data_IF_967624537069
#
_entry.id   IF_967624537069
#
_cell.length_a   1.000
_cell.length_b   1.000
_cell.length_c   1.000
_cell.angle_alpha   90.00
_cell.angle_beta   90.00
_cell.angle_gamma   90.00
#
_symmetry.space_group_name_H-M   'P 1'
#
loop_
_entity.id
_entity.type
_entity.pdbx_description
1 polymer ?
#
# COMPACT_ATOMS: atom_id res chain seq x y z
N UNK A 1 -46.63 22.37 26.83
CA UNK A 1 -45.47 22.93 25.51
C UNK A 1 -43.81 22.93 25.60
N UNK A 2 -43.68 22.52 26.78
CA UNK A 2 -42.13 22.28 27.43
C UNK A 2 -41.78 21.27 26.12
N UNK A 3 -42.46 19.87 26.40
CA UNK A 3 -42.37 18.42 25.89
C UNK A 3 -41.71 18.79 24.19
N UNK A 4 -42.39 19.44 23.69
CA UNK A 4 -42.66 19.63 22.10
C UNK A 4 -41.26 20.56 21.82
N UNK A 5 -41.29 21.77 22.81
CA UNK A 5 -39.67 22.29 22.40
C UNK A 5 -38.58 21.29 22.40
N UNK A 6 -38.73 20.50 23.95
CA UNK A 6 -37.70 19.87 23.65
C UNK A 6 -37.11 19.14 22.36
N UNK A 7 -38.34 17.91 22.09
CA UNK A 7 -38.30 17.45 21.24
C UNK A 7 -37.78 18.04 19.96
N UNK A 8 -37.79 19.43 19.27
CA UNK A 8 -37.14 20.14 18.34
C UNK A 8 -36.05 20.16 18.61
N UNK A 9 -35.50 20.75 20.12
CA UNK A 9 -33.96 20.69 20.35
C UNK A 9 -33.13 19.35 20.43
N UNK A 10 -33.95 18.04 20.67
CA UNK A 10 -33.40 16.97 20.70
C UNK A 10 -33.28 16.63 19.02
N UNK A 11 -33.93 17.20 17.71
CA UNK A 11 -33.87 16.76 16.45
C UNK A 11 -32.88 17.75 16.03
N UNK A 12 -32.75 18.78 16.46
CA UNK A 12 -32.04 20.04 15.83
C UNK A 12 -30.22 19.53 16.04
N UNK A 13 -29.89 19.05 16.95
CA UNK A 13 -28.91 18.18 18.22
C UNK A 13 -28.80 17.34 17.10
N UNK A 14 -29.52 15.96 16.26
CA UNK A 14 -29.15 14.72 15.83
C UNK A 14 -29.12 15.07 14.67
N UNK A 15 -29.35 16.40 13.61
CA UNK A 15 -29.24 16.50 12.97
C UNK A 15 -27.67 17.66 12.51
N UNK A 16 -27.18 18.03 13.44
CA UNK A 16 -26.10 18.60 13.67
C UNK A 16 -25.25 17.19 13.53
N UNK A 17 -25.07 16.64 14.45
CA UNK A 17 -24.31 15.29 14.91
C UNK A 17 -23.96 14.53 13.30
N UNK A 18 -25.03 14.23 12.23
CA UNK A 18 -25.62 13.70 11.26
C UNK A 18 -24.55 14.81 10.14
N UNK A 19 -24.83 15.65 10.55
CA UNK A 19 -23.78 16.95 9.69
C UNK A 19 -22.30 16.50 9.80
N UNK A 20 -21.96 16.45 11.10
CA UNK A 20 -20.70 15.87 11.52
C UNK A 20 -20.17 14.62 11.13
N UNK A 21 -21.17 13.91 11.30
CA UNK A 21 -20.47 12.16 10.63
C UNK A 21 -20.32 12.41 9.19
N UNK A 22 -21.34 13.29 8.29
CA UNK A 22 -21.05 13.04 6.74
C UNK A 22 -19.61 13.65 6.95
N UNK A 23 -19.16 14.53 7.41
CA UNK A 23 -17.78 15.31 7.30
C UNK A 23 -16.48 14.45 7.49
N UNK A 24 -17.07 13.44 9.04
CA UNK A 24 -16.04 12.68 9.29
C UNK A 24 -15.76 11.61 8.15
N UNK A 25 -16.86 10.72 7.60
CA UNK A 25 -17.39 9.96 6.77
C UNK A 25 -16.90 10.22 5.48
N UNK A 26 -16.45 11.43 4.84
CA UNK A 26 -15.84 11.97 3.28
C UNK A 26 -14.32 12.09 3.76
N UNK A 27 -14.29 12.65 5.04
CA UNK A 27 -12.81 12.73 5.03
C UNK A 27 -11.98 10.77 5.29
N UNK A 28 -12.78 9.92 5.98
CA UNK A 28 -12.61 8.70 5.79
C UNK A 28 -12.23 7.97 4.88
N UNK A 29 -13.33 8.54 3.72
CA UNK A 29 -13.45 7.85 2.47
C UNK A 29 -12.45 8.48 1.47
N UNK A 30 -11.72 9.70 1.49
CA UNK A 30 -10.63 10.51 0.91
C UNK A 30 -9.29 9.75 1.47
N UNK A 31 -9.16 9.23 2.70
CA UNK A 31 -8.14 8.54 3.04
C UNK A 31 -7.86 7.46 2.60
N UNK A 32 -9.21 6.37 2.91
CA UNK A 32 -9.43 5.40 1.85
C UNK A 32 -9.06 5.17 0.79
N UNK A 33 -9.50 6.22 -0.51
CA UNK A 33 -9.10 6.18 -1.83
C UNK A 33 -7.36 6.37 -1.59
N UNK A 34 -6.76 7.31 -0.67
CA UNK A 34 -4.98 7.64 -1.12
C UNK A 34 -4.85 6.46 -0.37
N UNK A 35 -4.79 5.82 0.49
CA UNK A 35 -4.50 4.42 0.63
C UNK A 35 -4.09 3.22 -0.26
N UNK A 36 -5.11 3.29 -0.47
CA UNK A 36 -5.55 2.46 -2.11
C UNK A 36 -4.84 2.36 -2.82
N UNK A 37 -4.32 3.70 -3.69
CA UNK A 37 -3.21 4.26 -4.73
C UNK A 37 -2.31 3.76 -3.91
N UNK A 38 -1.59 4.08 -2.53
CA UNK A 38 -0.48 3.64 -2.27
C UNK A 38 -0.18 2.34 -2.09
N UNK A 39 -1.40 1.63 -2.18
CA UNK A 39 -1.17 0.02 -1.79
C UNK A 39 -0.58 -0.43 -3.53
N UNK A 40 -1.68 -0.04 -4.13
CA UNK A 40 -0.81 -0.24 -5.61
C UNK A 40 0.63 0.49 -6.07
N UNK A 41 0.95 1.67 -5.27
CA UNK A 41 2.04 2.45 -5.49
C UNK A 41 3.42 0.97 -5.06
N UNK A 42 2.95 0.87 -3.90
CA UNK A 42 3.90 -0.16 -3.23
C UNK A 42 4.13 -1.81 -3.98
N UNK A 43 3.13 -2.01 -4.70
CA UNK A 43 2.64 -3.49 -5.56
C UNK A 43 3.66 -3.05 -6.91
N UNK A 44 3.59 -2.14 -7.61
CA UNK A 44 4.59 -1.74 -8.39
C UNK A 44 6.29 -2.01 -8.09
N UNK A 45 6.38 -0.96 -6.98
CA UNK A 45 7.49 -0.90 -6.40
C UNK A 45 8.45 -2.44 -5.96
N UNK A 46 7.71 -3.27 -5.71
CA UNK A 46 7.80 -4.94 -5.29
C UNK A 46 7.75 -5.42 -6.54
N UNK A 47 6.98 -5.29 -7.80
CA UNK A 47 7.46 -5.76 -8.77
C UNK A 47 9.20 -5.37 -9.50
N UNK A 48 9.24 -4.25 -8.99
CA UNK A 48 10.80 -3.25 -10.09
C UNK A 48 11.50 -3.89 -8.90
N UNK A 49 11.21 -4.33 -7.45
CA UNK A 49 12.42 -4.88 -6.28
C UNK A 49 12.68 -6.63 -6.78
N UNK A 50 11.49 -7.06 -6.96
CA UNK A 50 11.58 -8.86 -7.59
C UNK A 50 12.16 -8.31 -8.82
N UNK A 51 12.17 -7.88 -9.94
CA UNK A 51 12.84 -8.17 -11.10
C UNK A 51 14.48 -8.05 -10.89
N UNK A 52 14.87 -6.64 -10.14
CA UNK A 52 16.14 -6.54 -9.66
C UNK A 52 16.50 -7.86 -9.19
N UNK A 53 16.18 -8.42 -7.81
CA UNK A 53 16.61 -9.27 -7.37
C UNK A 53 16.64 -10.40 -8.38
N UNK A 54 16.09 -11.00 -8.79
CA UNK A 54 15.87 -12.13 -10.19
C UNK A 54 17.11 -11.63 -10.97
N UNK A 55 17.32 -10.64 -11.38
CA UNK A 55 18.63 -10.41 -11.88
C UNK A 55 19.92 -10.39 -11.62
N UNK A 56 19.94 -10.02 -10.42
CA UNK A 56 20.88 -10.40 -9.05
C UNK A 56 21.45 -11.98 -8.90
N UNK A 57 20.50 -12.28 -9.15
CA UNK A 57 20.71 -13.63 -8.81
C UNK A 57 21.32 -14.36 -9.65
N UNK A 58 20.73 -14.65 -10.98
CA UNK A 58 21.30 -14.60 -12.02
C UNK A 58 23.31 -14.01 -12.24
N UNK A 59 23.06 -13.19 -11.74
CA UNK A 59 24.50 -12.65 -11.76
C UNK A 59 25.43 -13.75 -11.09
N UNK A 60 25.12 -13.58 -9.98
CA UNK A 60 25.56 -14.46 -8.96
C UNK A 60 26.10 -15.61 -9.77
N UNK A 61 24.85 -16.49 -9.78
CA UNK A 61 25.34 -17.70 -10.65
C UNK A 61 26.06 -18.33 -11.40
N UNK A 62 25.59 -16.50 -12.45
CA UNK A 62 26.77 -16.76 -13.99
C UNK A 62 28.43 -17.12 -13.15
N UNK A 63 28.44 -15.52 -12.33
CA UNK A 63 29.75 -15.83 -12.25
C UNK A 63 30.30 -16.71 -11.24
N UNK A 64 29.96 -17.68 -10.54
CA UNK A 64 29.95 -18.84 -10.10
C UNK A 64 30.36 -19.76 -10.68
N UNK A 65 29.36 -20.37 -11.88
CA UNK A 65 29.22 -20.97 -12.85
C UNK A 65 30.77 -21.05 -13.46
N UNK A 66 30.72 -19.73 -14.19
CA UNK A 66 31.77 -19.09 -14.61
C UNK A 66 33.23 -19.76 -14.46
N UNK A 67 33.24 -18.85 -12.77
CA UNK A 67 34.45 -19.35 -12.01
C UNK A 67 35.35 -20.36 -12.21
N UNK A 68 34.11 -21.63 -11.50
CA UNK A 68 34.30 -22.97 -12.12
C UNK A 68 34.76 -23.57 -12.98
N UNK A 69 34.07 -22.89 -14.03
CA UNK A 69 34.74 -23.71 -15.55
C UNK A 69 35.96 -23.13 -15.78
N UNK A 70 36.09 -21.93 -15.05
CA UNK A 70 37.37 -21.31 -16.33
C UNK A 70 38.65 -21.74 -15.55
N UNK A 71 38.64 -22.18 -13.85
CA UNK A 71 39.54 -23.33 -13.06
C UNK A 71 39.44 -24.63 -13.69
N UNK A 72 38.46 -25.54 -13.83
CA UNK A 72 38.34 -26.59 -14.72
C UNK A 72 39.20 -26.90 -16.04
N UNK A 73 39.10 -25.41 -16.61
CA UNK A 73 39.86 -25.54 -18.17
C UNK A 73 40.75 -25.53 -17.66
N UNK A 74 41.28 -24.53 -17.02
CA UNK A 74 42.97 -24.32 -16.75
C UNK A 74 43.91 -25.26 -16.38
N UNK A 75 42.73 -25.86 -15.17
CA UNK A 75 43.44 -27.58 -14.99
C UNK A 75 43.90 -28.47 -15.72
N UNK A 76 42.96 -28.76 -17.00
CA UNK A 76 42.63 -29.87 -18.26
C UNK A 76 43.75 -29.64 -18.92
N UNK A 77 43.95 -28.36 -19.64
CA UNK A 77 44.71 -27.86 -20.40
C UNK A 77 45.87 -27.16 -20.17
#
# INVERSE_FOLDING_TARGET
>A
MDSSKKFQNDIKQINLELQEIQGNLRNLELRITITEKDIQTIDKQLEKINANTTWILRLILGGILTSILSTVIKSLL
#
